data_IF_144288490114
#
_entry.id   IF_144288490114
#
_cell.length_a   1.000
_cell.length_b   1.000
_cell.length_c   1.000
_cell.angle_alpha   90.00
_cell.angle_beta   90.00
_cell.angle_gamma   90.00
#
_symmetry.space_group_name_H-M   'P 1'
#
loop_
_entity.id
_entity.type
_entity.pdbx_description
1 polymer ?
#
# COMPACT_ATOMS: atom_id res chain seq x y z
N UNK A 1 -15.63 7.06 0.57
CA UNK A 1 -15.61 7.88 -0.62
C UNK A 1 -14.25 7.42 -1.54
N UNK A 2 -14.50 7.69 -2.92
CA UNK A 2 -13.81 7.78 -4.52
C UNK A 2 -13.22 8.88 -4.60
N UNK A 3 -12.02 8.63 -5.45
CA UNK A 3 -11.88 9.68 -6.15
C UNK A 3 -11.57 9.29 -7.57
N UNK A 4 -11.67 9.39 -8.69
CA UNK A 4 -11.22 9.34 -10.52
C UNK A 4 -9.89 10.00 -10.62
N UNK A 5 -8.94 9.11 -11.11
CA UNK A 5 -7.19 9.24 -11.01
C UNK A 5 -6.78 9.09 -12.23
N UNK A 6 -6.14 9.85 -13.02
CA UNK A 6 -5.72 9.45 -14.47
C UNK A 6 -4.27 9.25 -13.99
N UNK A 7 -3.93 8.06 -14.41
CA UNK A 7 -2.38 7.56 -14.17
C UNK A 7 -2.02 7.32 -15.43
N UNK A 8 -0.32 6.54 -15.87
CA UNK A 8 -0.22 6.11 -16.70
C UNK A 8 -0.35 4.51 -17.04
N UNK A 9 -1.46 4.48 -15.99
CA UNK A 9 -2.40 3.29 -16.76
C UNK A 9 -3.64 3.30 -17.17
N UNK A 10 -4.29 4.71 -17.18
CA UNK A 10 -5.19 4.77 -17.33
C UNK A 10 -6.00 5.59 -15.82
N UNK A 11 -7.39 5.96 -16.40
CA UNK A 11 -8.37 6.47 -15.49
C UNK A 11 -8.69 5.11 -14.07
N UNK A 12 -8.46 5.55 -12.45
CA UNK A 12 -8.40 4.87 -11.61
C UNK A 12 -9.41 5.28 -10.85
N UNK A 13 -10.48 4.57 -9.84
CA UNK A 13 -11.04 5.17 -8.59
C UNK A 13 -9.87 4.78 -7.79
N UNK A 14 -9.72 5.52 -6.71
CA UNK A 14 -8.79 5.57 -5.57
C UNK A 14 -10.10 5.85 -4.39
N UNK A 15 -9.76 5.06 -3.51
CA UNK A 15 -10.82 5.07 -2.24
C UNK A 15 -10.00 6.21 -1.21
N UNK A 16 -10.33 7.03 -0.97
CA UNK A 16 -10.20 8.06 0.07
C UNK A 16 -11.04 8.28 1.68
N UNK A 17 -10.45 9.09 2.56
CA UNK A 17 -11.32 9.00 3.93
C UNK A 17 -12.05 10.17 3.76
N UNK A 18 -13.07 9.97 4.19
CA UNK A 18 -13.82 11.42 4.78
C UNK A 18 -13.41 12.38 4.99
N UNK A 19 -12.42 12.27 5.96
CA UNK A 19 -11.19 13.64 6.59
C UNK A 19 -10.53 13.73 5.03
N UNK A 20 -9.92 13.37 3.89
CA UNK A 20 -9.44 13.40 3.18
C UNK A 20 -10.48 14.39 1.82
N UNK A 21 -11.30 13.76 1.98
CA UNK A 21 -12.42 14.48 0.98
C UNK A 21 -12.70 15.99 1.41
N UNK A 22 -12.58 16.02 2.52
CA UNK A 22 -12.87 17.29 3.14
C UNK A 22 -12.11 18.09 2.93
N UNK A 23 -11.00 17.92 2.93
CA UNK A 23 -10.10 18.69 3.00
C UNK A 23 -10.18 19.14 1.37
N UNK A 24 -9.93 17.86 0.40
CA UNK A 24 -9.61 18.62 -0.90
C UNK A 24 -11.00 19.23 -0.94
N UNK A 25 -12.31 19.02 -0.89
CA UNK A 25 -13.56 20.18 -0.95
C UNK A 25 -13.26 21.80 -0.94
N UNK A 26 -12.53 21.57 0.53
CA UNK A 26 -12.43 22.62 1.16
C UNK A 26 -11.22 24.02 0.49
N UNK A 27 -10.02 22.89 -0.66
CA UNK A 27 -9.27 23.48 -1.15
C UNK A 27 -9.76 23.95 -2.54
N UNK A 28 -10.53 22.44 -3.28
CA UNK A 28 -11.16 23.25 -4.58
C UNK A 28 -12.00 24.48 -4.51
N UNK A 29 -12.82 24.90 -3.43
CA UNK A 29 -13.66 25.76 -3.15
C UNK A 29 -13.28 26.93 -3.33
N UNK A 30 -11.64 27.19 -2.85
CA UNK A 30 -10.57 28.24 -3.19
C UNK A 30 -9.84 28.40 -4.62
N UNK A 31 -10.18 27.03 -5.31
CA UNK A 31 -9.67 27.52 -6.62
C UNK A 31 -9.98 28.03 -7.61
N UNK A 32 -9.26 28.80 -8.31
CA UNK A 32 -9.61 29.75 -9.20
C UNK A 32 -10.10 29.06 -10.52
N UNK A 33 -10.18 27.52 -11.16
CA UNK A 33 -10.42 27.02 -12.30
C UNK A 33 -10.55 25.46 -11.41
N UNK A 34 -10.79 24.59 -12.87
CA UNK A 34 -10.88 23.44 -12.68
C UNK A 34 -9.48 22.47 -11.77
N UNK A 35 -8.45 23.30 -11.10
CA UNK A 35 -7.25 22.53 -10.96
C UNK A 35 -7.74 22.43 -9.22
N UNK A 36 -7.52 21.18 -8.40
CA UNK A 36 -7.61 21.30 -6.99
C UNK A 36 -6.41 22.42 -6.37
N UNK A 37 -5.44 22.00 -6.76
CA UNK A 37 -4.39 22.70 -6.12
C UNK A 37 -3.35 23.69 -6.94
N UNK A 38 -3.39 25.19 -6.71
CA UNK A 38 -2.75 26.12 -7.03
C UNK A 38 -1.33 26.54 -6.02
N UNK A 39 -0.41 27.05 -7.14
CA UNK A 39 1.11 27.76 -6.47
C UNK A 39 0.30 29.67 -6.53
N UNK A 40 1.28 30.26 -6.46
CA UNK A 40 0.92 31.58 -6.65
C UNK A 40 0.77 32.23 -8.33
N UNK A 41 1.69 31.25 -9.01
CA UNK A 41 1.30 31.67 -10.89
C UNK A 41 0.59 30.80 -11.51
N UNK A 42 -0.43 30.12 -10.84
CA UNK A 42 -1.71 28.89 -11.65
C UNK A 42 -1.53 27.76 -10.67
N UNK A 43 -1.84 26.63 -11.42
CA UNK A 43 -2.00 24.94 -10.84
C UNK A 43 -0.47 24.58 -10.54
N UNK A 44 -0.38 24.06 -9.36
CA UNK A 44 0.91 23.54 -8.66
C UNK A 44 1.54 22.30 -9.77
N UNK A 45 2.97 22.87 -9.67
CA UNK A 45 3.88 21.98 -10.13
C UNK A 45 4.48 20.83 -9.53
N UNK A 46 4.73 19.73 -10.22
CA UNK A 46 5.18 18.26 -9.87
C UNK A 46 6.22 18.75 -9.13
N UNK A 47 7.27 19.54 -9.59
CA UNK A 47 7.96 20.10 -7.79
C UNK A 47 8.03 20.70 -7.00
N UNK A 48 6.82 21.72 -7.21
CA UNK A 48 6.12 22.03 -5.83
C UNK A 48 5.59 21.13 -4.87
N UNK A 49 4.58 20.04 -5.18
CA UNK A 49 4.11 19.13 -4.43
C UNK A 49 5.75 18.41 -3.77
N UNK A 50 6.78 18.36 -4.51
CA UNK A 50 7.71 16.90 -4.14
C UNK A 50 8.27 18.17 -3.12
N UNK A 51 8.58 18.91 -3.23
CA UNK A 51 9.25 20.17 -2.21
C UNK A 51 8.27 20.25 -1.21
N UNK A 52 7.19 20.53 -0.65
CA UNK A 52 6.08 20.86 0.04
C UNK A 52 5.84 19.46 1.02
N UNK A 53 5.82 18.49 0.20
CA UNK A 53 5.83 17.19 1.17
C UNK A 53 7.06 17.00 1.69
N UNK A 54 8.13 17.38 1.16
CA UNK A 54 9.69 16.94 1.65
C UNK A 54 9.64 18.04 3.28
N UNK A 55 9.36 19.20 2.58
CA UNK A 55 9.49 20.06 4.10
C UNK A 55 8.33 19.74 4.91
N UNK A 56 7.17 19.10 4.91
CA UNK A 56 6.70 18.71 5.82
C UNK A 56 7.18 17.26 6.29
N UNK A 57 7.82 16.49 5.74
CA UNK A 57 8.58 15.32 6.56
C UNK A 57 9.20 15.92 7.02
N UNK A 58 9.78 16.81 6.89
CA UNK A 58 11.41 17.17 7.72
C UNK A 58 11.05 18.11 9.01
N UNK A 59 9.87 18.84 9.04
CA UNK A 59 9.53 19.41 10.12
C UNK A 59 8.59 18.27 11.09
N UNK A 60 8.29 17.41 10.46
CA UNK A 60 7.73 15.88 10.90
C UNK A 60 8.83 15.50 11.68
N UNK A 61 10.19 15.66 11.28
CA UNK A 61 11.19 15.29 12.23
C UNK A 61 11.84 13.58 11.27
N UNK A 62 10.61 13.29 10.36
CA UNK A 62 11.15 11.96 9.31
C UNK A 62 12.49 12.39 8.82
N UNK A 63 13.46 11.84 9.05
CA UNK A 63 14.83 10.85 8.72
C UNK A 63 14.98 9.92 7.46
N UNK A 64 15.66 10.02 6.62
CA UNK A 64 17.02 9.04 5.46
C UNK A 64 16.59 9.16 4.77
N UNK A 65 16.87 7.82 3.73
CA UNK A 65 16.70 8.39 1.85
C UNK A 65 15.56 8.41 1.84
N UNK A 66 15.82 9.13 0.68
CA UNK A 66 14.60 9.81 -0.53
C UNK A 66 13.07 10.40 0.11
N UNK A 67 13.64 11.45 0.87
CA UNK A 67 12.41 12.12 1.22
C UNK A 67 11.67 12.14 0.44
N UNK A 68 10.25 12.67 0.07
CA UNK A 68 9.70 12.98 -0.84
C UNK A 68 8.11 12.04 -0.87
N UNK A 69 7.29 12.69 -2.01
CA UNK A 69 6.11 11.42 -2.05
C UNK A 69 6.55 10.22 -2.34
N UNK A 70 7.57 9.83 -3.00
CA UNK A 70 7.20 8.33 -3.44
C UNK A 70 7.67 7.11 -1.94
N UNK A 71 8.45 7.78 -0.84
CA UNK A 71 8.53 7.42 0.43
C UNK A 71 7.09 7.06 1.15
N UNK A 72 5.94 8.33 0.85
CA UNK A 72 4.66 8.10 1.60
C UNK A 72 4.35 6.86 1.10
N UNK A 73 3.93 7.27 -0.34
CA UNK A 73 3.38 5.84 -1.32
C UNK A 73 3.71 4.56 -0.82
N UNK A 74 5.35 4.56 -0.98
CA UNK A 74 5.86 3.19 -0.46
C UNK A 74 5.68 2.74 1.05
N UNK A 75 5.52 3.67 2.18
CA UNK A 75 4.92 3.80 3.27
C UNK A 75 3.15 3.10 3.34
N UNK A 76 2.21 3.52 2.47
CA UNK A 76 0.74 3.64 2.37
C UNK A 76 1.24 1.59 1.86
N UNK A 77 1.93 1.50 0.99
CA UNK A 77 1.49 -0.05 0.12
C UNK A 77 2.06 -1.24 1.20
N UNK A 78 3.30 -0.98 1.68
CA UNK A 78 3.54 -1.46 3.12
C UNK A 78 2.37 -1.62 4.17
N UNK A 79 2.02 -0.85 4.74
CA UNK A 79 1.09 -0.83 5.90
C UNK A 79 -0.20 -1.47 5.43
N UNK A 80 -0.70 -0.90 3.83
CA UNK A 80 -2.19 -2.34 3.85
C UNK A 80 -1.66 -3.87 3.49
N UNK A 81 -0.86 -3.88 3.32
CA UNK A 81 -0.29 -5.00 3.18
C UNK A 81 -0.21 -5.70 4.62
N UNK A 82 0.38 -5.13 5.52
CA UNK A 82 1.02 -5.29 7.11
C UNK A 82 -0.83 -5.83 7.66
N UNK A 83 -1.48 -4.48 6.96
CA UNK A 83 -2.57 -4.41 8.02
C UNK A 83 -3.68 -5.74 7.45
N UNK A 84 -3.12 -6.46 6.28
CA UNK A 84 -3.67 -7.75 5.65
C UNK A 84 -4.74 -7.58 4.52
N UNK A 85 -4.41 -6.11 4.11
CA UNK A 85 -5.18 -6.15 3.00
C UNK A 85 -4.33 -6.74 2.09
N UNK A 86 -4.97 -7.18 0.55
CA UNK A 86 -4.46 -7.98 -0.17
C UNK A 86 -4.12 -7.11 -1.53
N UNK A 87 -3.22 -8.37 -2.20
CA UNK A 87 -2.58 -7.70 -3.26
C UNK A 87 -2.91 -7.12 -4.71
N UNK A 88 -4.07 -7.73 -4.71
CA UNK A 88 -4.96 -7.25 -6.00
C UNK A 88 -5.59 -6.33 -5.92
N UNK A 89 -6.40 -5.61 -5.12
CA UNK A 89 -6.78 -4.65 -4.54
C UNK A 89 -5.59 -3.59 -4.73
N UNK A 90 -4.69 -3.27 -3.95
CA UNK A 90 -3.37 -2.45 -3.64
C UNK A 90 -3.14 -2.09 -5.27
N UNK A 91 -2.78 -3.46 -6.01
CA UNK A 91 -2.40 -2.64 -7.44
C UNK A 91 -2.91 -2.15 -8.05
N UNK A 92 -4.42 -2.14 -7.58
CA UNK A 92 -5.58 -1.36 -8.76
C UNK A 92 -5.55 0.31 -7.97
N UNK A 93 -5.36 -0.07 -6.90
CA UNK A 93 -5.14 1.82 -5.78
C UNK A 93 -3.81 2.21 -6.44
N UNK A 94 -2.91 1.78 -6.29
CA UNK A 94 -1.83 2.31 -6.93
C UNK A 94 -1.27 2.56 -8.51
N UNK A 95 -1.66 1.58 -8.90
CA UNK A 95 -1.89 1.84 -10.63
C UNK A 95 -0.59 1.52 -11.19
N UNK A 96 -0.11 0.64 -10.42
CA UNK A 96 0.96 0.03 -11.00
C UNK A 96 0.86 -1.44 -12.64
N UNK A 97 1.20 -0.82 -13.61
CA UNK A 97 1.27 -1.64 -14.55
C UNK A 97 2.84 -2.77 -13.95
N UNK A 98 3.77 -2.51 -13.45
CA UNK A 98 5.07 -3.24 -13.30
C UNK A 98 4.48 -4.04 -12.13
N UNK A 99 4.43 -5.36 -11.99
CA UNK A 99 4.98 -6.32 -10.95
C UNK A 99 5.98 -6.02 -9.59
N UNK A 100 7.26 -5.34 -10.08
CA UNK A 100 8.24 -5.49 -9.81
C UNK A 100 8.25 -4.92 -8.13
N UNK A 101 7.78 -3.61 -8.19
CA UNK A 101 7.40 -2.83 -7.36
C UNK A 101 6.81 -3.58 -5.95
N UNK A 102 5.72 -4.26 -6.46
CA UNK A 102 4.62 -4.96 -5.25
C UNK A 102 5.23 -6.04 -5.37
N UNK A 103 5.97 -6.69 -6.06
CA UNK A 103 6.74 -7.89 -5.37
C UNK A 103 7.53 -7.83 -4.36
N UNK A 104 7.98 -6.72 -3.75
CA UNK A 104 8.70 -5.90 -3.22
C UNK A 104 7.95 -5.74 -1.62
N UNK A 105 6.92 -5.83 -1.56
CA UNK A 105 5.73 -5.73 -0.51
C UNK A 105 5.17 -7.47 0.10
N UNK A 106 5.43 -8.08 -1.05
CA UNK A 106 4.55 -9.60 -0.65
C UNK A 106 5.93 -9.99 -0.09
N UNK A 107 7.23 -9.88 -0.87
CA UNK A 107 8.73 -10.46 0.05
C UNK A 107 8.58 -9.85 1.54
N UNK A 108 7.99 -8.74 1.62
CA UNK A 108 8.19 -8.52 3.78
C UNK A 108 7.17 -8.96 4.61
N UNK A 109 6.35 -9.49 3.73
CA UNK A 109 5.06 -10.50 4.82
C UNK A 109 5.41 -12.16 4.56
N UNK A 110 6.51 -12.91 4.53
CA UNK A 110 6.70 -14.19 4.40
C UNK A 110 6.27 -14.48 5.73
N UNK A 111 6.45 -13.77 7.26
CA UNK A 111 5.67 -14.11 8.53
C UNK A 111 4.24 -13.99 8.46
N UNK A 112 3.62 -13.38 7.56
CA UNK A 112 1.98 -13.37 7.35
C UNK A 112 1.69 -14.18 6.81
N UNK A 113 2.34 -14.60 5.28
CA UNK A 113 2.09 -15.79 4.69
C UNK A 113 2.19 -16.98 5.42
N UNK A 114 3.35 -17.25 5.98
CA UNK A 114 3.02 -18.42 6.86
C UNK A 114 2.04 -18.56 7.98
N UNK A 115 1.66 -17.34 8.75
CA UNK A 115 0.32 -17.45 9.40
C UNK A 115 -0.49 -17.66 8.69
N UNK A 116 -1.03 -17.27 7.64
CA UNK A 116 -2.07 -17.19 6.65
C UNK A 116 -2.01 -19.20 5.88
N UNK A 117 -0.61 -19.05 5.95
CA UNK A 117 -0.61 -20.92 5.48
C UNK A 117 -1.24 -21.81 6.50
N UNK A 118 -0.63 -21.53 7.80
CA UNK A 118 -0.83 -22.64 8.89
C UNK A 118 -2.11 -22.38 9.04
N UNK A 119 -2.74 -21.15 8.79
CA UNK A 119 -4.46 -21.10 9.39
C UNK A 119 -5.51 -21.67 8.17
N UNK A 120 -5.43 -21.96 6.94
CA UNK A 120 -5.74 -22.90 5.84
C UNK A 120 -5.13 -23.81 5.44
N UNK A 121 -4.56 -24.50 5.88
CA UNK A 121 -4.18 -25.60 5.59
C UNK A 121 -4.55 -26.88 6.37
N UNK A 122 -5.17 -27.67 5.14
CA UNK A 122 -6.32 -28.36 5.80
C UNK A 122 -5.46 -28.92 7.55
N UNK A 123 -6.68 -29.17 8.05
CA UNK A 123 -5.49 -30.02 9.00
C UNK A 123 -5.35 -31.21 8.78
N UNK A 124 -3.63 -31.54 8.71
CA UNK A 124 -3.49 -32.69 8.60
C UNK A 124 -4.31 -33.89 8.97
N UNK A 125 -4.90 -34.80 8.73
CA UNK A 125 -5.72 -35.70 9.36
C UNK A 125 -4.85 -36.53 10.48
N UNK A 126 -4.75 -35.69 11.70
CA UNK A 126 -4.16 -36.48 12.58
C UNK A 126 -4.73 -37.76 13.58
N UNK A 127 -3.83 -38.67 12.73
CA UNK A 127 -4.30 -40.07 12.96
C UNK A 127 -4.47 -40.04 14.66
N UNK A 128 -5.68 -40.24 15.19
CA UNK A 128 -5.60 -40.69 15.92
C UNK A 128 -5.09 -42.18 16.33
N UNK A 129 -4.34 -42.42 17.18
CA UNK A 129 -4.10 -43.66 18.04
C UNK A 129 -4.55 -45.14 18.03
N UNK A 130 -3.65 -45.97 17.80
CA UNK A 130 -3.91 -47.20 18.29
C UNK A 130 -2.92 -48.30 17.75
N UNK A 131 -1.38 -48.49 17.96
CA UNK A 131 -0.75 -49.78 18.11
C UNK A 131 -0.50 -50.21 17.81
N UNK A 132 0.80 -51.49 17.11
CA UNK A 132 2.18 -51.36 18.33
C UNK A 132 3.19 -51.44 17.14
N UNK A 133 4.44 -51.46 17.79
CA UNK A 133 5.54 -51.83 17.55
C UNK A 133 5.86 -52.78 16.79
N UNK A 134 6.77 -52.46 15.77
CA UNK A 134 7.19 -53.62 14.66
C UNK A 134 8.68 -53.34 14.78
N UNK A 135 9.75 -54.44 15.17
CA UNK A 135 11.30 -54.58 15.13
C UNK A 135 12.01 -54.02 14.14
N UNK A 136 12.69 -53.30 14.62
CA UNK A 136 14.45 -54.12 14.18
C UNK A 136 14.35 -55.03 12.83
N UNK A 137 14.90 -54.25 11.82
CA UNK A 137 15.97 -55.66 10.91
C UNK A 137 16.60 -54.76 9.80
N UNK A 138 18.31 -55.20 9.78
CA UNK A 138 19.08 -54.15 9.16
C UNK A 138 19.13 -54.53 8.20
N UNK A 139 19.73 -53.70 6.90
CA UNK A 139 20.99 -53.81 5.54
C UNK A 139 21.34 -52.68 5.71
#
# INVERSE_FOLDING_TARGET
ETVVVYGKTGWREVPISEETRRLLLQVAAKSPDEHVFHGHKGPITRFCIYRTVREHMEKAGIKGPKLGPHRIRHAFGKNYLTEGGDLRSLQEIMGHTDIKTTQKYAALNLTDIIKKHRKFTPPRLRRSSGQPAIASHPH
#
